data_IF_417301390675
#
_entry.id   IF_417301390675
#
_cell.length_a   1.000
_cell.length_b   1.000
_cell.length_c   1.000
_cell.angle_alpha   90.00
_cell.angle_beta   90.00
_cell.angle_gamma   90.00
#
_symmetry.space_group_name_H-M   'P 1'
#
loop_
_entity.id
_entity.type
_entity.pdbx_description
1 polymer ?
#
# COMPACT_ATOMS: atom_id res chain seq x y z
N UNK A 1 0.67 6.46 -42.11
CA UNK A 1 0.71 6.73 -40.76
C UNK A 1 -1.25 6.85 -40.96
N UNK A 2 -1.62 7.14 -39.80
CA UNK A 2 -2.80 7.19 -39.85
C UNK A 2 -3.35 8.25 -40.25
N UNK A 3 -2.18 9.36 -40.31
CA UNK A 3 -2.28 10.46 -40.61
C UNK A 3 -1.46 10.82 -41.55
N UNK A 4 -1.94 10.38 -43.16
CA UNK A 4 -0.46 11.41 -44.34
C UNK A 4 -1.24 12.55 -44.41
N UNK A 5 0.61 12.96 -44.42
CA UNK A 5 0.59 14.57 -44.54
C UNK A 5 0.13 15.65 -43.92
N UNK A 6 -0.04 15.54 -42.63
CA UNK A 6 0.13 16.68 -41.50
C UNK A 6 1.05 16.44 -40.39
N UNK A 7 1.43 17.58 -40.32
CA UNK A 7 2.71 17.92 -39.15
C UNK A 7 2.42 17.63 -37.77
N UNK A 8 3.11 16.34 -37.29
CA UNK A 8 2.88 15.54 -35.70
C UNK A 8 2.72 16.97 -34.85
N UNK A 9 2.57 18.32 -35.25
CA UNK A 9 2.04 18.75 -34.30
C UNK A 9 0.43 18.99 -34.51
N UNK A 10 -0.17 18.68 -35.81
CA UNK A 10 -1.37 19.54 -35.77
C UNK A 10 -2.65 17.78 -35.56
N UNK A 11 -1.89 16.77 -35.11
CA UNK A 11 -2.40 15.66 -34.91
C UNK A 11 -2.90 15.75 -33.20
N UNK A 12 -4.36 15.93 -33.07
CA UNK A 12 -5.48 16.21 -32.04
C UNK A 12 -5.15 15.21 -30.74
N UNK A 13 -3.85 14.28 -30.85
CA UNK A 13 -4.38 12.90 -30.20
C UNK A 13 -3.17 13.42 -29.15
N UNK A 14 -3.69 13.53 -27.56
CA UNK A 14 -2.87 13.56 -26.83
C UNK A 14 -3.33 13.04 -25.72
N UNK A 15 -2.59 12.87 -24.67
CA UNK A 15 -2.85 11.78 -23.41
C UNK A 15 -3.73 12.38 -22.33
N UNK A 16 -4.61 11.73 -21.95
CA UNK A 16 -4.90 11.55 -20.24
C UNK A 16 -4.19 10.98 -19.57
N UNK A 17 -3.93 11.75 -18.24
CA UNK A 17 -3.55 10.54 -16.90
C UNK A 17 -4.07 10.38 -16.40
N UNK A 18 -3.92 8.75 -15.76
CA UNK A 18 -5.02 8.59 -15.03
C UNK A 18 -5.18 8.85 -13.42
N UNK A 19 -5.83 9.17 -13.16
CA UNK A 19 -6.48 9.67 -11.23
C UNK A 19 -6.81 8.72 -10.94
N UNK A 20 -7.08 9.03 -9.71
CA UNK A 20 -7.33 8.39 -8.47
C UNK A 20 -8.61 9.48 -7.57
N UNK A 21 -9.61 9.02 -7.02
CA UNK A 21 -10.44 9.27 -6.51
C UNK A 21 -10.00 9.71 -4.92
N UNK A 22 -9.63 10.54 -4.69
CA UNK A 22 -8.46 11.27 -3.42
C UNK A 22 -9.46 10.48 -2.23
N UNK A 23 -10.92 11.02 -1.49
CA UNK A 23 -11.53 10.81 -0.23
C UNK A 23 -11.60 8.67 -0.21
N UNK A 24 -11.67 8.15 -1.67
CA UNK A 24 -11.70 7.05 -1.82
C UNK A 24 -10.27 6.26 -1.41
N UNK A 25 -9.27 6.95 -1.76
CA UNK A 25 -8.07 6.43 -1.60
C UNK A 25 -6.90 6.80 -0.62
N UNK A 26 -7.02 7.71 0.50
CA UNK A 26 -6.90 8.39 1.31
C UNK A 26 -7.53 7.72 2.59
N UNK A 27 -6.67 7.37 3.79
CA UNK A 27 -7.35 6.95 4.97
C UNK A 27 -7.35 7.88 5.46
N UNK A 28 -8.69 8.25 6.35
CA UNK A 28 -9.57 9.34 6.92
C UNK A 28 -8.49 9.71 7.92
N UNK A 29 -7.36 9.00 8.85
CA UNK A 29 -6.81 9.72 9.49
C UNK A 29 -5.98 10.63 8.83
N UNK A 30 -5.56 10.18 7.95
CA UNK A 30 -4.24 11.26 7.27
C UNK A 30 -5.05 12.33 6.91
N UNK A 31 -6.49 12.67 6.23
CA UNK A 31 -7.48 13.98 5.76
C UNK A 31 -7.35 14.96 7.43
N UNK A 32 -7.38 13.78 8.45
CA UNK A 32 -7.48 14.33 9.96
C UNK A 32 -6.67 15.12 10.47
N UNK A 33 -5.45 14.84 10.23
CA UNK A 33 -4.15 15.19 10.27
C UNK A 33 -3.49 16.25 9.77
N UNK A 34 -3.89 16.57 8.42
CA UNK A 34 -3.81 17.61 7.29
C UNK A 34 -4.67 18.69 7.66
N UNK A 35 -6.14 18.58 7.81
CA UNK A 35 -7.13 19.23 8.78
C UNK A 35 -6.47 20.50 10.01
N UNK A 36 -5.88 19.37 10.61
CA UNK A 36 -5.71 19.60 12.26
C UNK A 36 -4.60 20.94 12.17
N UNK A 37 -3.42 20.38 11.00
CA UNK A 37 -2.24 21.46 11.19
C UNK A 37 -2.56 22.17 10.12
N UNK A 38 -3.08 22.50 8.65
CA UNK A 38 -3.25 23.07 7.51
C UNK A 38 -5.04 23.47 7.40
N UNK A 39 -6.00 23.39 8.34
CA UNK A 39 -7.34 24.11 8.26
C UNK A 39 -7.95 22.84 6.88
N UNK A 40 -9.20 23.14 6.89
CA UNK A 40 -9.84 22.23 5.98
C UNK A 40 -9.66 23.08 4.36
N UNK A 41 -9.41 24.36 4.25
CA UNK A 41 -8.97 24.56 2.83
C UNK A 41 -7.84 24.61 2.19
N UNK A 42 -6.85 23.82 2.67
CA UNK A 42 -6.10 23.09 2.20
C UNK A 42 -5.98 21.77 1.88
N UNK A 43 -6.93 20.81 2.19
CA UNK A 43 -7.46 19.46 1.39
C UNK A 43 -7.81 19.78 -0.02
N UNK A 44 -8.81 20.82 -0.47
CA UNK A 44 -9.85 21.09 -1.23
C UNK A 44 -9.01 21.96 -2.52
N UNK A 45 -7.78 22.32 -1.51
CA UNK A 45 -6.96 22.93 -3.05
C UNK A 45 -5.85 21.83 -3.26
N UNK A 46 -5.52 20.70 -3.13
CA UNK A 46 -4.84 20.06 -3.06
C UNK A 46 -3.12 20.29 -3.10
N UNK A 47 -3.56 20.91 -1.67
CA UNK A 47 -2.19 21.66 -1.63
C UNK A 47 -0.62 20.34 -0.82
N UNK A 48 -0.42 20.00 -1.36
CA UNK A 48 0.53 18.69 -0.92
C UNK A 48 1.68 19.16 -0.47
N UNK A 49 2.45 20.33 -1.24
CA UNK A 49 3.78 21.37 -0.77
C UNK A 49 3.18 21.22 0.91
N UNK A 50 2.34 21.02 1.47
CA UNK A 50 2.03 21.97 2.63
C UNK A 50 2.81 20.29 3.42
N UNK A 51 2.62 19.51 2.75
CA UNK A 51 2.90 17.67 3.64
C UNK A 51 4.56 18.00 4.27
N UNK A 52 5.07 18.57 3.50
CA UNK A 52 7.18 19.24 3.98
C UNK A 52 6.96 19.59 5.30
N UNK A 53 5.53 20.68 6.16
CA UNK A 53 4.99 21.09 6.99
C UNK A 53 5.33 20.03 8.60
N UNK A 54 4.71 18.92 7.96
CA UNK A 54 4.11 17.51 9.22
C UNK A 54 5.90 17.35 9.78
N UNK A 55 5.48 17.54 10.86
CA UNK A 55 6.47 16.49 11.68
C UNK A 55 7.10 15.04 10.96
N UNK A 56 8.50 15.04 11.84
CA UNK A 56 8.27 13.11 10.86
C UNK A 56 7.98 12.23 12.03
N UNK A 57 7.53 13.09 13.43
CA UNK A 57 7.35 12.19 14.77
C UNK A 57 6.16 12.35 14.32
N UNK A 58 4.80 12.81 13.85
CA UNK A 58 3.42 13.17 13.32
C UNK A 58 3.36 11.65 12.09
N UNK A 59 3.80 11.98 11.37
CA UNK A 59 3.59 11.31 10.08
C UNK A 59 4.33 9.46 10.61
N UNK A 60 5.87 9.54 11.37
CA UNK A 60 5.80 7.40 11.85
C UNK A 60 4.53 7.48 12.95
N UNK A 61 4.07 8.46 13.39
CA UNK A 61 2.95 7.86 14.36
C UNK A 61 1.50 7.44 13.67
N UNK A 62 1.29 8.03 12.80
CA UNK A 62 0.40 8.05 11.86
C UNK A 62 0.86 6.86 11.17
N UNK A 63 1.92 6.62 10.64
CA UNK A 63 2.47 5.44 9.99
C UNK A 63 1.92 4.19 10.92
N UNK A 64 2.92 4.02 11.78
CA UNK A 64 2.95 2.48 12.80
C UNK A 64 0.97 2.51 13.26
N UNK A 65 0.46 3.58 13.55
CA UNK A 65 -1.51 3.55 13.40
C UNK A 65 -1.49 2.68 12.29
N UNK A 66 -1.56 3.30 10.88
CA UNK A 66 -1.78 2.47 9.82
C UNK A 66 -1.48 1.22 9.39
N UNK A 67 -0.39 1.04 10.33
CA UNK A 67 0.14 -0.58 10.34
C UNK A 67 -0.34 -1.44 11.48
N UNK A 68 -0.55 -1.06 12.00
CA UNK A 68 -1.75 -1.71 13.29
C UNK A 68 -2.99 -2.03 12.78
N UNK A 69 -3.34 -1.52 12.10
CA UNK A 69 -4.78 -1.39 11.14
C UNK A 69 -4.48 -2.22 10.63
N UNK A 70 -3.72 -2.04 9.40
CA UNK A 70 -3.61 -3.60 8.36
C UNK A 70 -3.43 -4.97 8.76
N UNK A 71 -2.43 -4.69 10.07
CA UNK A 71 -1.98 -6.19 10.52
C UNK A 71 -3.30 -6.74 11.22
N UNK A 72 -4.50 -5.81 11.86
CA UNK A 72 -5.20 -6.76 12.53
C UNK A 72 -6.50 -6.82 11.61
N UNK A 73 -6.10 -6.32 10.34
CA UNK A 73 -7.06 -6.42 9.23
C UNK A 73 -6.79 -7.89 8.79
N UNK A 74 -5.81 -8.16 8.51
CA UNK A 74 -5.13 -9.18 7.66
C UNK A 74 -5.22 -10.57 8.97
N UNK A 75 -5.28 -10.36 9.98
CA UNK A 75 -5.55 -10.93 11.03
C UNK A 75 -6.67 -11.97 11.00
N UNK A 76 -8.10 -10.81 11.14
CA UNK A 76 -9.18 -10.96 10.97
C UNK A 76 -9.87 -11.43 9.67
N UNK A 77 -9.16 -11.39 8.85
CA UNK A 77 -9.49 -11.75 7.48
C UNK A 77 -9.00 -13.59 7.35
N UNK A 78 -7.74 -13.82 7.60
CA UNK A 78 -7.25 -14.71 7.52
C UNK A 78 -7.71 -16.05 7.91
N UNK A 79 -8.26 -15.15 9.66
CA UNK A 79 -8.95 -16.53 10.90
C UNK A 79 -10.36 -16.71 10.13
N UNK A 80 -11.11 -15.58 9.40
CA UNK A 80 -12.32 -15.95 8.95
C UNK A 80 -12.48 -16.73 7.66
N UNK A 81 -11.31 -16.64 6.57
CA UNK A 81 -11.02 -17.39 5.53
C UNK A 81 -10.82 -19.02 5.82
N UNK A 82 -10.10 -19.05 6.86
CA UNK A 82 -9.94 -20.79 7.46
C UNK A 82 -11.03 -20.90 7.85
N UNK A 83 -11.58 -20.33 8.58
CA UNK A 83 -13.22 -20.88 9.37
C UNK A 83 -13.95 -21.13 8.23
N UNK A 84 -14.20 -20.23 7.22
CA UNK A 84 -14.92 -20.67 6.21
C UNK A 84 -14.39 -22.41 5.07
N UNK A 85 -13.29 -22.46 5.44
CA UNK A 85 -12.71 -23.65 4.87
C UNK A 85 -12.64 -24.87 6.30
N UNK A 86 -13.41 -24.86 6.98
CA UNK A 86 -13.50 -25.87 7.84
C UNK A 86 -12.71 -26.18 9.20
N UNK A 87 -11.64 -25.41 9.06
CA UNK A 87 -10.77 -25.53 10.67
C UNK A 87 -11.31 -25.21 11.85
N UNK A 88 -11.19 -25.88 12.22
CA UNK A 88 -11.42 -25.58 14.15
C UNK A 88 -10.52 -24.84 14.71
N UNK A 89 -11.50 -23.64 15.49
CA UNK A 89 -10.83 -22.61 16.46
C UNK A 89 -9.38 -23.13 16.82
N UNK A 90 -9.29 -24.17 17.83
CA UNK A 90 -8.45 -24.69 17.99
C UNK A 90 -6.92 -24.84 17.18
N UNK A 91 -6.95 -24.79 16.07
CA UNK A 91 -5.91 -24.77 15.13
C UNK A 91 -5.98 -23.61 14.26
N UNK A 92 -6.40 -22.39 14.81
CA UNK A 92 -6.27 -20.92 14.53
C UNK A 92 -5.60 -19.99 15.27
N UNK A 93 -4.90 -20.32 16.09
CA UNK A 93 -4.49 -19.73 17.05
C UNK A 93 -3.31 -18.74 16.10
N UNK A 94 -2.33 -19.45 15.19
CA UNK A 94 -1.62 -18.98 14.24
C UNK A 94 -2.05 -17.78 13.81
N UNK A 95 -2.91 -17.53 13.65
CA UNK A 95 -3.50 -16.14 12.61
C UNK A 95 -3.53 -15.04 13.62
N UNK A 96 -4.00 -15.01 14.78
CA UNK A 96 -3.37 -14.05 15.77
C UNK A 96 -1.97 -13.42 15.85
N UNK A 97 -0.90 -14.06 15.45
CA UNK A 97 0.56 -14.27 15.32
C UNK A 97 0.80 -13.51 14.09
N UNK A 98 0.01 -13.75 13.17
CA UNK A 98 0.95 -13.58 11.52
C UNK A 98 1.19 -12.19 11.40
N UNK A 99 2.11 -11.73 10.86
CA UNK A 99 2.43 -10.18 10.60
C UNK A 99 2.57 -9.79 11.90
N UNK A 100 3.90 -8.91 11.87
CA UNK A 100 4.25 -7.90 13.22
C UNK A 100 4.28 -6.36 12.38
N UNK A 101 3.38 -5.39 12.94
CA UNK A 101 3.58 -4.25 12.77
C UNK A 101 4.92 -3.16 12.62
N UNK A 102 5.27 -4.06 13.13
CA UNK A 102 6.82 -3.35 13.46
C UNK A 102 8.13 -3.99 12.76
N UNK A 103 7.63 -4.87 11.99
CA UNK A 103 8.63 -5.25 10.64
C UNK A 103 8.11 -4.77 9.53
N UNK A 104 9.48 -4.42 8.48
CA UNK A 104 8.80 -3.91 7.14
C UNK A 104 8.60 -4.79 6.36
N UNK A 105 6.84 -3.96 5.78
CA UNK A 105 5.98 -4.56 5.12
C UNK A 105 6.00 -4.03 3.69
N UNK A 106 6.11 -5.23 2.70
CA UNK A 106 6.35 -4.83 1.44
C UNK A 106 4.85 -5.56 1.27
N UNK A 107 4.07 -4.36 0.22
CA UNK A 107 2.97 -4.57 -0.03
C UNK A 107 2.50 -4.75 -1.91
N UNK A 108 1.71 -5.85 -2.54
CA UNK A 108 1.75 -5.91 -3.73
C UNK A 108 0.49 -5.77 -3.96
N UNK A 109 -0.16 -4.98 -4.19
CA UNK A 109 -1.57 -4.39 -4.29
C UNK A 109 -2.00 -4.24 -5.66
N UNK A 110 -1.88 -5.30 -6.26
CA UNK A 110 -2.50 -5.65 -8.01
C UNK A 110 -2.25 -6.73 -7.99
N UNK A 111 -3.60 -7.00 -9.30
CA UNK A 111 -3.83 -8.00 -10.02
C UNK A 111 -2.21 -8.70 -10.17
N UNK A 112 -2.29 -9.71 -10.42
CA UNK A 112 -1.02 -10.89 -11.32
C UNK A 112 -1.37 -10.95 -12.40
N UNK A 113 -0.95 -10.73 -13.42
CA UNK A 113 -0.78 -10.40 -15.09
C UNK A 113 0.85 -10.91 -14.81
N UNK A 114 1.25 -11.74 -15.95
CA UNK A 114 2.69 -11.72 -16.09
C UNK A 114 3.61 -10.90 -16.62
N UNK A 115 2.99 -9.93 -17.04
CA UNK A 115 3.92 -8.76 -17.39
C UNK A 115 4.00 -8.08 -16.49
N UNK A 116 3.59 -8.03 -15.00
CA UNK A 116 4.13 -7.37 -13.93
C UNK A 116 4.99 -7.99 -12.63
N UNK A 117 5.69 -8.77 -13.59
CA UNK A 117 7.07 -9.85 -13.37
C UNK A 117 7.34 -9.67 -11.68
N UNK A 118 5.95 -10.37 -11.12
CA UNK A 118 6.05 -10.91 -9.02
C UNK A 118 6.93 -11.81 -9.45
N UNK A 119 7.39 -12.57 -10.55
CA UNK A 119 8.58 -13.90 -10.25
C UNK A 119 10.18 -13.44 -10.16
N UNK A 120 10.13 -12.30 -10.40
CA UNK A 120 11.38 -11.41 -10.24
C UNK A 120 11.78 -11.46 -8.86
N UNK A 121 10.84 -11.45 -7.56
CA UNK A 121 11.12 -11.61 -6.28
C UNK A 121 11.54 -13.39 -5.80
N UNK A 122 11.36 -13.99 -7.16
CA UNK A 122 11.96 -15.73 -6.84
C UNK A 122 12.84 -15.91 -7.78
N UNK A 123 13.51 -14.65 -8.60
CA UNK A 123 15.43 -14.87 -9.14
C UNK A 123 16.20 -15.44 -8.27
N UNK A 124 16.18 -15.16 -7.12
CA UNK A 124 17.03 -15.62 -6.54
C UNK A 124 16.26 -15.74 -5.17
N UNK A 125 15.80 -17.45 -4.84
CA UNK A 125 15.48 -17.76 -3.73
C UNK A 125 15.96 -17.41 -2.53
N UNK A 126 17.41 -17.75 -2.33
CA UNK A 126 18.21 -17.83 -1.76
C UNK A 126 18.45 -16.76 -0.62
N UNK A 127 18.24 -15.57 -1.61
CA UNK A 127 18.18 -14.06 -0.65
C UNK A 127 17.07 -13.78 -0.47
N UNK A 128 16.17 -14.37 -1.27
CA UNK A 128 14.52 -13.81 -0.49
C UNK A 128 14.16 -14.69 0.50
N UNK A 129 14.46 -15.69 0.81
CA UNK A 129 14.60 -16.33 2.15
C UNK A 129 15.64 -15.72 3.65
N UNK A 130 16.52 -15.40 3.12
CA UNK A 130 17.89 -14.55 3.93
C UNK A 130 16.68 -13.32 4.47
N UNK A 131 15.92 -12.22 3.42
CA UNK A 131 15.90 -11.57 4.00
C UNK A 131 14.37 -12.01 4.70
N UNK A 132 13.70 -12.43 4.45
CA UNK A 132 12.46 -13.27 5.23
C UNK A 132 12.60 -13.52 6.59
N UNK A 133 13.74 -14.14 7.22
CA UNK A 133 14.29 -15.21 8.18
C UNK A 133 15.28 -14.09 8.44
N UNK A 134 15.81 -12.79 8.32
CA UNK A 134 17.11 -12.12 8.81
C UNK A 134 16.80 -12.14 10.47
N UNK A 135 17.78 -12.52 11.34
CA UNK A 135 17.67 -12.62 12.53
C UNK A 135 17.34 -11.36 13.46
N UNK A 136 17.52 -10.06 12.75
CA UNK A 136 17.26 -8.70 13.30
C UNK A 136 16.58 -7.93 12.49
N UNK A 137 16.15 -8.39 11.26
CA UNK A 137 15.75 -7.22 10.28
C UNK A 137 15.08 -8.12 9.34
N UNK A 138 14.04 -8.95 9.24
CA UNK A 138 13.35 -9.47 9.01
C UNK A 138 12.36 -8.33 7.98
N UNK A 139 12.06 -9.03 7.24
CA UNK A 139 10.53 -8.57 6.21
C UNK A 139 9.87 -9.26 5.88
N UNK A 140 8.49 -8.47 5.98
CA UNK A 140 7.17 -9.39 5.58
C UNK A 140 6.56 -8.81 4.19
N UNK A 141 6.07 -9.72 3.72
CA UNK A 141 5.01 -9.27 2.42
C UNK A 141 3.52 -9.93 2.45
N UNK A 142 2.77 -8.53 1.97
CA UNK A 142 1.50 -8.59 1.75
C UNK A 142 1.01 -8.82 0.46
#
# INVERSE_FOLDING_TARGET
>A
GLWPGFDHSEIPITSVTNGVHVPTWVDPRISALARQQFGTEAEALGRWDLAYNVSDEDVWALRRQLRVSLVEDVRRRLRAAWKKRGAADAELGWTDTVLDPDVLTIGFARRVPTYKRLTLMLRDPARLKALLLHPKHPIQLV
#
